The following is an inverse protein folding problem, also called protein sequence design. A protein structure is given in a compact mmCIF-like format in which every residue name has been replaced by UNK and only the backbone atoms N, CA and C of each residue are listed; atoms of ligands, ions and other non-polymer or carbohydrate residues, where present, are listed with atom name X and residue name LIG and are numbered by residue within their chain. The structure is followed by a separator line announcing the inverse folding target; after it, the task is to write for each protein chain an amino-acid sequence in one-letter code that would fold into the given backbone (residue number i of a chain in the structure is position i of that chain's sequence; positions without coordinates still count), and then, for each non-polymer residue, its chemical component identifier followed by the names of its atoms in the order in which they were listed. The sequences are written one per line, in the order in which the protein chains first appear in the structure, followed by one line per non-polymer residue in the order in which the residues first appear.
data_IF_884983779013
#
_entry.id   IF_884983779013
#
_cell.length_a   1.000
_cell.length_b   1.000
_cell.length_c   1.000
_cell.angle_alpha   90.00
_cell.angle_beta   90.00
_cell.angle_gamma   90.00
#
_symmetry.space_group_name_H-M   'P 1'
#
loop_
_entity.id
_entity.type
_entity.pdbx_description
1 polymer ?
#
# COMPACT_ATOMS: atom_id res chain seq x y z
N UNK A 1 -23.65 10.48 29.68
CA UNK A 1 -24.20 10.97 28.25
C UNK A 1 -23.01 11.37 28.04
N UNK A 2 -21.90 10.84 27.04
CA UNK A 2 -22.12 11.26 25.54
C UNK A 2 -21.45 12.57 25.45
N UNK A 3 -20.90 13.01 24.29
CA UNK A 3 -20.12 12.10 23.41
C UNK A 3 -18.71 12.33 22.78
N UNK A 4 -17.49 11.79 22.81
CA UNK A 4 -16.74 12.26 22.03
C UNK A 4 -17.00 11.74 20.24
N UNK A 5 -16.81 13.00 19.66
CA UNK A 5 -15.48 13.48 19.13
C UNK A 5 -14.82 14.18 18.42
N UNK A 6 -13.61 14.15 18.49
CA UNK A 6 -12.71 14.93 17.83
C UNK A 6 -11.14 14.30 17.32
N UNK A 7 -11.21 13.62 16.82
CA UNK A 7 -10.38 12.99 15.92
C UNK A 7 -9.33 14.26 15.61
N UNK A 8 -8.07 15.05 16.25
CA UNK A 8 -7.63 16.19 15.97
C UNK A 8 -6.84 15.52 14.91
N UNK A 9 -6.89 15.33 13.48
CA UNK A 9 -6.21 15.46 12.73
C UNK A 9 -4.84 16.58 12.51
N UNK A 10 -3.31 15.94 12.99
CA UNK A 10 -2.80 16.99 13.70
C UNK A 10 -1.96 17.87 12.41
N UNK A 11 -1.51 19.08 12.56
CA UNK A 11 -0.91 19.70 11.82
C UNK A 11 0.31 19.24 11.35
N UNK A 12 0.72 18.05 12.10
CA UNK A 12 2.23 16.95 11.67
C UNK A 12 1.68 16.51 10.39
N UNK A 13 0.95 15.81 10.32
CA UNK A 13 0.63 14.93 8.58
C UNK A 13 1.08 15.75 7.72
N UNK A 14 1.28 17.32 7.95
CA UNK A 14 1.71 18.42 6.55
C UNK A 14 3.17 18.50 6.75
N UNK A 15 4.28 17.83 8.20
CA UNK A 15 5.21 18.00 7.80
C UNK A 15 5.88 16.45 6.71
N UNK A 16 4.86 15.96 6.31
CA UNK A 16 5.13 15.65 5.24
C UNK A 16 6.28 14.68 4.94
N UNK A 17 6.34 13.65 4.17
CA UNK A 17 6.24 13.31 3.00
C UNK A 17 7.57 14.10 1.81
N UNK A 18 7.44 15.56 2.15
CA UNK A 18 8.55 16.55 2.03
C UNK A 18 10.30 15.87 2.00
N UNK A 19 10.34 15.04 3.64
CA UNK A 19 11.48 14.09 3.55
C UNK A 19 11.30 12.57 2.55
N UNK A 20 10.57 12.46 2.30
CA UNK A 20 10.12 10.74 1.63
C UNK A 20 11.06 10.80 -0.04
N UNK A 21 10.66 11.89 -0.19
CA UNK A 21 11.74 11.85 -1.86
C UNK A 21 12.90 12.46 -1.63
N UNK A 22 13.54 13.02 -0.72
CA UNK A 22 14.72 13.60 -0.88
C UNK A 22 16.34 12.64 -0.81
N UNK A 23 15.75 11.69 -0.27
CA UNK A 23 16.96 10.07 0.66
C UNK A 23 16.73 8.86 -0.65
N UNK A 24 15.85 9.42 -2.21
CA UNK A 24 16.19 8.29 -3.00
C UNK A 24 16.91 8.34 -3.52
N UNK A 25 18.09 9.09 -3.72
CA UNK A 25 19.06 9.61 -3.97
C UNK A 25 20.89 9.76 -3.17
N UNK A 26 21.12 8.96 -2.24
CA UNK A 26 22.40 7.98 -1.55
C UNK A 26 22.63 6.52 -1.87
N UNK A 27 23.48 6.67 -3.04
CA UNK A 27 23.61 5.61 -3.39
C UNK A 27 24.71 4.70 -2.72
N UNK A 28 24.67 4.22 -1.43
CA UNK A 28 26.09 3.52 -0.49
C UNK A 28 25.16 2.47 0.89
N UNK A 29 23.96 2.11 0.23
CA UNK A 29 23.69 1.12 1.69
C UNK A 29 22.77 -0.02 0.61
N UNK A 30 22.92 -0.81 0.56
CA UNK A 30 22.19 -1.94 0.11
C UNK A 30 21.07 -2.26 0.12
N UNK A 31 19.86 -1.47 0.31
CA UNK A 31 18.52 -1.58 1.34
C UNK A 31 18.03 -1.50 -0.08
N UNK A 32 17.24 -2.44 -0.44
CA UNK A 32 16.13 -2.85 -1.49
C UNK A 32 14.86 -1.80 -1.02
N UNK A 33 14.39 -1.13 -1.71
CA UNK A 33 12.79 -1.24 -1.54
C UNK A 33 11.88 -2.49 -1.89
N UNK A 34 11.16 -2.96 -1.05
CA UNK A 34 10.35 -4.16 -1.32
C UNK A 34 9.65 -3.84 -2.55
N UNK A 35 9.69 -4.91 -3.17
CA UNK A 35 8.61 -5.39 -4.69
C UNK A 35 7.66 -6.14 -4.70
N UNK A 36 6.06 -5.75 -5.19
CA UNK A 36 5.74 -6.71 -5.76
C UNK A 36 5.95 -8.19 -6.27
N UNK A 37 5.90 -9.14 -5.77
CA UNK A 37 6.44 -10.79 -5.97
C UNK A 37 5.21 -11.37 -6.59
N UNK A 38 4.04 -11.51 -6.08
CA UNK A 38 2.82 -12.00 -7.06
C UNK A 38 1.57 -11.51 -6.21
N UNK A 39 0.25 -11.67 -6.67
CA UNK A 39 -1.13 -11.88 -6.35
C UNK A 39 -1.71 -12.85 -6.52
N UNK A 40 -2.61 -12.86 -5.27
CA UNK A 40 -3.59 -14.41 -5.50
C UNK A 40 -4.96 -13.79 -4.87
N UNK A 41 -5.26 -13.35 -5.95
CA UNK A 41 -7.04 -13.42 -5.91
C UNK A 41 -8.06 -14.77 -5.22
N UNK A 42 -8.40 -14.52 -3.85
CA UNK A 42 -9.40 -15.40 -2.72
C UNK A 42 -10.92 -14.28 -2.64
N UNK A 43 -11.65 -15.18 -3.45
CA UNK A 43 -13.34 -14.95 -2.86
C UNK A 43 -13.33 -12.99 -3.72
N UNK A 44 -13.93 -12.12 -2.55
CA UNK A 44 -13.97 -10.74 -3.14
C UNK A 44 -12.62 -10.19 -2.58
N UNK A 45 -11.41 -11.18 -2.29
CA UNK A 45 -10.01 -9.84 -2.40
C UNK A 45 -9.00 -10.48 -2.70
N UNK A 46 -8.09 -9.60 -2.91
CA UNK A 46 -6.57 -9.91 -3.64
C UNK A 46 -5.21 -10.06 -2.23
N UNK A 47 -4.75 -10.73 -2.43
CA UNK A 47 -3.42 -10.93 -1.67
C UNK A 47 -2.63 -10.61 -2.07
N UNK A 48 -2.01 -9.75 -2.23
CA UNK A 48 -0.42 -9.20 -2.51
C UNK A 48 0.75 -9.60 -1.92
N UNK A 49 1.83 -10.03 -2.24
CA UNK A 49 3.21 -10.55 -1.76
C UNK A 49 4.01 -9.72 -2.05
N UNK A 50 5.30 -9.01 -0.80
CA UNK A 50 5.91 -8.38 -1.28
C UNK A 50 7.70 -9.21 -1.21
N UNK A 51 8.52 -9.30 -1.95
CA UNK A 51 10.01 -9.63 -1.90
C UNK A 51 10.97 -8.37 -1.40
N UNK A 52 12.13 -8.78 -1.18
CA UNK A 52 13.14 -7.46 -0.23
C UNK A 52 12.19 -6.78 0.73
N UNK A 53 11.96 -8.08 1.42
CA UNK A 53 11.02 -7.20 2.85
C UNK A 53 10.81 -8.35 4.20
N UNK A 54 12.20 -9.11 4.03
CA UNK A 54 12.49 -9.84 5.06
C UNK A 54 11.93 -9.87 6.75
N UNK A 55 11.89 -8.65 6.80
CA UNK A 55 11.23 -8.32 8.08
C UNK A 55 9.87 -8.08 7.88
N UNK A 56 9.45 -8.06 6.91
CA UNK A 56 7.63 -7.96 6.70
C UNK A 56 8.06 -5.82 6.38
N UNK A 57 6.42 -5.56 6.09
CA UNK A 57 5.98 -4.43 6.00
C UNK A 57 5.69 -3.71 7.35
N UNK A 58 5.77 -2.08 6.84
CA UNK A 58 5.62 -1.34 8.18
C UNK A 58 3.93 -1.22 8.00
N UNK A 59 3.50 -1.50 8.96
CA UNK A 59 2.02 -0.86 9.64
C UNK A 59 2.03 0.15 10.56
N UNK A 60 2.87 0.31 11.10
CA UNK A 60 2.74 1.88 11.86
C UNK A 60 2.19 2.72 11.83
N UNK A 61 2.40 3.07 10.21
CA UNK A 61 1.25 4.35 9.60
C UNK A 61 -0.02 3.92 9.13
N UNK A 62 -0.50 3.20 9.72
CA UNK A 62 -2.06 2.21 9.32
C UNK A 62 -2.12 1.87 8.10
N UNK A 63 -3.13 2.12 7.39
CA UNK A 63 -3.62 0.85 6.48
C UNK A 63 -3.22 2.02 4.57
N UNK A 64 -2.70 1.30 3.83
CA UNK A 64 -1.58 1.52 3.10
C UNK A 64 -3.05 2.33 1.91
N UNK A 65 -2.95 3.77 1.64
CA UNK A 65 -3.80 4.40 0.59
C UNK A 65 -3.25 3.78 -1.37
N UNK A 66 -3.53 4.53 -1.79
CA UNK A 66 -3.20 4.14 -3.30
C UNK A 66 -3.49 3.20 -4.00
N UNK A 67 -3.77 2.05 -3.02
CA UNK A 67 -4.35 0.66 -3.99
C UNK A 67 -5.84 0.45 -4.85
N UNK A 68 -5.71 0.24 -6.24
CA UNK A 68 -7.32 0.01 -6.77
C UNK A 68 -7.02 -1.07 -6.92
N UNK A 69 -7.96 -1.69 -7.40
CA UNK A 69 -8.53 -2.87 -7.39
C UNK A 69 -9.89 -3.02 -8.54
N UNK A 70 -9.56 -3.99 -9.30
CA UNK A 70 -10.89 -4.15 -10.55
C UNK A 70 -11.67 -5.43 -10.94
N UNK A 71 -12.44 -5.66 -11.29
CA UNK A 71 -13.31 -7.01 -11.54
C UNK A 71 -12.88 -7.52 -13.55
N UNK A 72 -13.48 -8.03 -13.67
CA UNK A 72 -13.63 -8.70 -15.28
C UNK A 72 -13.90 -7.73 -15.96
N UNK A 73 -14.77 -6.62 -15.83
CA UNK A 73 -15.36 -5.35 -15.97
C UNK A 73 -14.39 -4.28 -16.12
N UNK A 74 -12.92 -4.54 -15.72
CA UNK A 74 -11.99 -3.78 -15.94
C UNK A 74 -11.96 -2.24 -15.47
N UNK A 75 -12.97 -1.90 -14.28
CA UNK A 75 -13.26 -0.49 -13.74
C UNK A 75 -12.25 -0.82 -12.47
N UNK A 76 -11.73 0.24 -12.14
CA UNK A 76 -11.02 -0.11 -11.10
C UNK A 76 -11.67 0.78 -10.00
N UNK A 77 -11.13 0.14 -8.70
CA UNK A 77 -12.00 0.98 -7.52
C UNK A 77 -11.16 1.46 -6.22
N UNK A 78 -11.15 2.12 -5.78
CA UNK A 78 -10.24 2.83 -4.49
C UNK A 78 -10.39 1.49 -3.46
N UNK A 79 -9.55 0.86 -3.14
CA UNK A 79 -9.15 -0.46 -2.15
C UNK A 79 -9.37 -0.48 -1.20
N UNK A 80 -10.02 -0.89 0.02
CA UNK A 80 -9.04 -1.17 1.03
C UNK A 80 -8.45 -1.68 1.40
N UNK A 81 -7.25 -1.81 2.28
CA UNK A 81 -6.41 -2.60 2.77
C UNK A 81 -5.82 -2.85 3.61
N UNK A 82 -5.22 -4.05 3.99
CA UNK A 82 -4.97 -4.86 5.51
C UNK A 82 -3.53 -5.40 5.26
N UNK A 83 -2.78 -4.78 6.26
CA UNK A 83 -1.40 -5.53 6.07
C UNK A 83 -1.31 -6.29 7.22
N UNK A 84 -1.38 -7.86 6.90
CA UNK A 84 -0.80 -8.59 7.78
C UNK A 84 0.42 -8.53 8.70
N UNK A 85 -0.12 -8.88 9.76
CA UNK A 85 1.08 -8.72 10.79
C UNK A 85 2.04 -9.35 10.87
N UNK A 86 3.19 -8.69 11.08
CA UNK A 86 4.58 -9.45 10.61
C UNK A 86 4.68 -10.28 9.56
N UNK A 87 4.15 -9.93 8.36
CA UNK A 87 4.26 -10.83 6.83
C UNK A 87 4.55 -9.34 5.87
N UNK A 88 5.00 -9.98 4.87
CA UNK A 88 5.16 -9.26 3.60
C UNK A 88 3.73 -9.70 2.72
N UNK A 89 2.62 -9.27 2.99
CA UNK A 89 1.36 -9.76 2.79
C UNK A 89 0.23 -8.46 2.96
N UNK A 90 -0.27 -8.13 2.03
CA UNK A 90 -1.11 -7.03 1.95
C UNK A 90 -2.42 -7.07 1.11
N UNK A 91 -3.46 -7.38 2.04
CA UNK A 91 -5.05 -7.76 1.60
C UNK A 91 -5.75 -6.68 1.37
N UNK A 92 -6.38 -6.62 -0.26
CA UNK A 92 -6.83 -5.55 -0.59
C UNK A 92 -8.19 -6.13 -1.12
N UNK A 93 -9.01 -5.13 -1.09
CA UNK A 93 -10.59 -5.58 -1.36
C UNK A 93 -11.74 -3.92 -1.55
N UNK A 94 -12.31 -4.29 -2.32
CA UNK A 94 -13.27 -2.99 -2.53
C UNK A 94 -14.41 -3.74 -2.42
N UNK A 95 -15.61 -3.44 -1.81
CA UNK A 95 -17.10 -3.66 -1.97
C UNK A 95 -17.80 -3.57 -3.26
N UNK A 96 -17.25 -2.74 -4.48
CA UNK A 96 -17.75 -3.02 -5.71
C UNK A 96 -17.23 -4.04 -6.46
N UNK A 97 -16.01 -4.49 -5.86
CA UNK A 97 -15.09 -5.90 -6.67
C UNK A 97 -15.60 -6.95 -6.09
N UNK A 98 -16.78 -7.55 -6.28
CA UNK A 98 -17.20 -9.18 -6.09
C UNK A 98 -15.97 -10.31 -6.64
N UNK A 99 -15.62 -10.02 -7.63
CA UNK A 99 -15.04 -11.33 -8.28
C UNK A 99 -13.44 -10.09 -8.56
N UNK A 100 -12.21 -10.16 -7.73
CA UNK A 100 -11.15 -9.09 -8.33
C UNK A 100 -10.26 -10.10 -9.24
N UNK A 101 -9.70 -9.50 -10.21
CA UNK A 101 -8.98 -9.76 -11.15
C UNK A 101 -7.86 -9.44 -11.23
N UNK A 102 -7.70 -7.90 -11.44
CA UNK A 102 -5.76 -7.29 -11.09
C UNK A 102 -6.44 -6.14 -10.27
N UNK A 103 -4.67 -5.86 -9.49
CA UNK A 103 -4.65 -4.58 -8.66
C UNK A 103 -3.75 -3.73 -9.11
N UNK A 104 -3.89 -2.85 -8.83
CA UNK A 104 -2.70 -1.28 -8.83
C UNK A 104 -2.10 -0.80 -7.50
N UNK A 105 -0.76 -0.08 -7.40
CA UNK A 105 -0.63 0.16 -6.65
C UNK A 105 0.41 1.89 -7.00
N UNK A 106 -0.07 2.82 -6.31
CA UNK A 106 0.75 3.79 -6.69
C UNK A 106 0.21 4.25 -8.28
N UNK A 107 -0.48 4.23 -8.74
CA UNK A 107 -1.15 4.25 -10.55
C UNK A 107 -1.53 5.58 -10.57
N UNK A 108 -1.45 6.49 -10.62
CA UNK A 108 -1.72 8.11 -10.38
C UNK A 108 -0.32 8.95 -10.48
N UNK A 109 -0.66 10.52 -11.16
CA UNK A 109 0.17 11.18 -11.63
C UNK A 109 0.88 11.61 -10.63
N UNK A 110 0.38 11.42 -9.31
CA UNK A 110 0.99 11.75 -7.68
C UNK A 110 0.59 11.07 -7.05
N UNK A 111 0.73 9.91 -6.77
CA UNK A 111 0.59 9.50 -5.60
C UNK A 111 1.82 9.42 -4.47
N UNK A 112 1.46 9.86 -3.26
CA UNK A 112 1.71 9.67 -2.21
C UNK A 112 2.39 7.95 -1.23
N UNK A 113 3.60 7.69 -1.37
CA UNK A 113 4.45 6.32 -1.41
C UNK A 113 3.32 6.29 0.03
N UNK A 114 2.51 5.11 0.45
CA UNK A 114 1.55 4.81 1.82
C UNK A 114 2.60 3.84 2.62
N UNK A 115 2.92 2.89 1.29
CA UNK A 115 3.06 1.15 1.65
C UNK A 115 5.15 1.34 1.82
N UNK A 116 5.61 1.09 3.16
CA UNK A 116 6.95 0.31 3.54
C UNK A 116 7.02 -0.64 3.62
N UNK A 117 8.51 -0.83 3.81
CA UNK A 117 9.03 -2.26 4.33
C UNK A 117 8.96 -1.57 5.83
N UNK A 118 9.47 -2.70 6.78
CA UNK A 118 10.04 -2.72 8.20
C UNK A 118 11.71 -1.90 8.24
N UNK A 119 12.31 -1.63 6.87
CA UNK A 119 13.34 -0.78 6.85
C UNK A 119 13.38 0.19 5.89
N UNK A 120 11.95 1.00 6.20
CA UNK A 120 11.79 2.11 6.04
C UNK A 120 11.65 2.97 4.14
N UNK A 121 11.95 1.73 3.48
CA UNK A 121 11.73 1.89 2.09
C UNK A 121 10.33 1.90 1.47
N UNK A 122 10.75 2.72 0.89
CA UNK A 122 8.96 2.50 -0.19
C UNK A 122 8.99 1.49 -0.95
N UNK A 123 7.47 0.84 -0.79
CA UNK A 123 6.91 0.11 -1.81
C UNK A 123 7.14 0.73 -3.02
N UNK A 124 7.56 0.14 -4.12
CA UNK A 124 7.64 0.26 -5.89
C UNK A 124 6.40 0.43 -6.56
N UNK A 125 5.58 1.42 -7.18
CA UNK A 125 4.13 1.48 -7.65
C UNK A 125 4.44 -0.09 -8.65
N UNK A 126 3.08 -0.71 -8.68
CA UNK A 126 2.98 -2.00 -9.55
C UNK A 126 1.77 -2.25 -9.99
N UNK A 127 1.38 -3.26 -10.89
CA UNK A 127 0.05 -3.44 -11.62
C UNK A 127 0.59 -5.00 -12.04
N UNK A 128 -1.07 -5.50 -12.26
CA UNK A 128 -1.09 -6.80 -12.25
C UNK A 128 -2.19 -7.17 -13.39
N UNK A 129 -2.47 -6.08 -13.89
CA UNK A 129 -3.72 -6.26 -15.64
C UNK A 129 -1.88 -6.24 -16.69
N UNK A 130 -2.77 -7.19 -17.15
CA UNK A 130 -2.05 -7.85 -18.73
C UNK A 130 -2.39 -6.32 -19.88
#
# INVERSE_FOLDING_TARGET
SGIHPSNKQTPGERLAMQALAHTYGHDKVNVQSPRYASVEFQDTMAIVSFDRSPRGLDATLGAPSGFEIAGPDSVFYPAKTHIRWNTNLVEVSAPEVKKPVAVRYAFGNCVEASLFGQNGMPVSSFRTDF
#
